data_IF_800042489279
#
_entry.id   IF_800042489279
#
_cell.length_a   1.000
_cell.length_b   1.000
_cell.length_c   1.000
_cell.angle_alpha   90.00
_cell.angle_beta   90.00
_cell.angle_gamma   90.00
#
_symmetry.space_group_name_H-M   'P 1'
#
loop_
_entity.id
_entity.type
_entity.pdbx_description
1 polymer ?
#
# COMPACT_ATOMS: atom_id res chain seq x y z
N UNK A 1 -36.57 40.38 20.22
CA UNK A 1 -35.43 40.16 19.06
C UNK A 1 -34.71 39.34 18.70
N UNK A 2 -34.42 38.23 17.40
CA UNK A 2 -34.26 37.25 17.80
C UNK A 2 -33.44 37.58 16.53
N UNK A 3 -32.06 36.59 17.23
CA UNK A 3 -30.38 37.15 16.41
C UNK A 3 -30.43 35.31 15.40
N UNK A 4 -30.72 36.21 14.21
CA UNK A 4 -30.13 35.34 12.98
C UNK A 4 -28.87 34.85 12.85
N UNK A 5 -28.39 33.39 12.99
CA UNK A 5 -27.65 32.57 12.60
C UNK A 5 -27.24 32.97 11.59
N UNK A 6 -25.91 33.92 10.83
CA UNK A 6 -25.46 33.65 9.93
C UNK A 6 -24.80 32.66 9.78
N UNK A 7 -25.42 31.58 8.64
CA UNK A 7 -24.86 30.62 7.69
C UNK A 7 -23.21 30.96 7.37
N UNK A 8 -22.27 30.38 7.64
CA UNK A 8 -21.08 30.60 6.52
C UNK A 8 -21.06 30.11 5.29
N UNK A 9 -21.20 31.21 4.70
CA UNK A 9 -21.08 31.39 3.37
C UNK A 9 -20.05 30.21 3.15
N UNK A 10 -20.02 29.05 2.48
CA UNK A 10 -18.97 28.37 1.36
C UNK A 10 -18.44 29.05 0.39
N UNK A 11 -16.91 29.06 0.83
CA UNK A 11 -15.95 30.22 -0.12
C UNK A 11 -16.46 29.58 -1.23
N UNK A 12 -16.34 30.43 -2.35
CA UNK A 12 -16.38 30.19 -3.48
C UNK A 12 -15.33 30.08 -4.14
N UNK A 13 -14.53 28.68 -3.90
CA UNK A 13 -13.28 28.18 -4.37
C UNK A 13 -12.77 28.13 -5.71
N UNK A 14 -12.25 29.03 -6.48
CA UNK A 14 -11.88 28.59 -7.97
C UNK A 14 -10.50 28.46 -8.42
N UNK A 15 -10.26 27.32 -9.01
CA UNK A 15 -8.73 27.04 -8.96
C UNK A 15 -8.55 25.23 -8.99
N UNK A 16 -7.53 24.90 -9.68
CA UNK A 16 -7.41 23.91 -10.48
C UNK A 16 -7.15 22.85 -9.16
N UNK A 17 -7.96 21.75 -9.11
CA UNK A 17 -7.57 20.57 -7.92
C UNK A 17 -6.97 19.20 -8.26
N UNK A 18 -5.92 18.95 -7.60
CA UNK A 18 -4.95 17.94 -7.80
C UNK A 18 -5.40 16.74 -8.21
N UNK A 19 -5.46 16.11 -9.38
CA UNK A 19 -5.60 14.65 -9.99
C UNK A 19 -5.68 13.75 -8.95
N UNK A 20 -6.50 13.13 -9.01
CA UNK A 20 -6.48 11.84 -8.19
C UNK A 20 -4.95 10.57 -8.07
N UNK A 21 -4.65 10.00 -6.96
CA UNK A 21 -3.31 9.60 -6.83
C UNK A 21 -3.35 7.85 -8.27
N UNK A 22 -4.50 8.11 -8.59
CA UNK A 22 -4.43 6.78 -9.80
C UNK A 22 -4.05 7.19 -11.02
N UNK A 23 -4.23 8.54 -11.04
CA UNK A 23 -3.85 8.98 -12.68
C UNK A 23 -2.33 9.05 -12.64
N UNK A 24 -1.69 9.66 -11.31
CA UNK A 24 -0.47 9.50 -11.30
C UNK A 24 0.08 8.21 -11.54
N UNK A 25 -0.46 6.90 -10.90
CA UNK A 25 0.21 5.77 -11.01
C UNK A 25 0.02 5.27 -12.54
N UNK A 26 -1.37 5.64 -13.25
CA UNK A 26 -1.15 5.13 -14.84
C UNK A 26 0.25 6.04 -15.37
N UNK A 27 0.23 6.74 -14.91
CA UNK A 27 1.62 7.75 -15.76
C UNK A 27 2.70 7.00 -15.50
N UNK A 28 3.34 6.75 -14.29
CA UNK A 28 3.89 5.91 -14.03
C UNK A 28 4.25 4.30 -15.01
N UNK A 29 3.57 4.13 -14.66
CA UNK A 29 3.18 2.72 -15.36
C UNK A 29 3.27 2.38 -16.88
N UNK A 30 2.63 3.39 -17.33
CA UNK A 30 2.87 3.75 -19.16
C UNK A 30 4.04 3.98 -19.39
N UNK A 31 5.42 5.07 -18.07
CA UNK A 31 6.63 5.28 -18.61
C UNK A 31 7.89 4.21 -18.48
N UNK A 32 7.18 3.34 -17.40
CA UNK A 32 7.71 2.31 -17.11
C UNK A 32 6.99 1.04 -17.13
N UNK A 33 6.99 0.37 -18.76
CA UNK A 33 6.66 -0.67 -19.45
C UNK A 33 6.52 -2.09 -18.79
N UNK A 34 5.92 -2.88 -18.92
CA UNK A 34 5.63 -4.65 -18.04
C UNK A 34 7.15 -5.25 -18.54
N UNK A 35 7.93 -5.26 -17.82
CA UNK A 35 8.70 -6.41 -17.46
C UNK A 35 9.57 -6.94 -16.26
N UNK A 36 10.46 -7.94 -16.47
CA UNK A 36 11.48 -8.07 -15.07
C UNK A 36 12.12 -6.96 -14.61
N UNK A 37 11.26 -5.77 -14.96
CA UNK A 37 12.15 -4.33 -13.79
C UNK A 37 11.57 -4.47 -12.50
N UNK A 38 10.24 -4.84 -12.54
CA UNK A 38 9.84 -4.69 -11.03
C UNK A 38 10.23 -5.99 -9.91
N UNK A 39 10.62 -6.80 -9.93
CA UNK A 39 11.91 -7.37 -9.34
C UNK A 39 13.17 -6.93 -8.92
N UNK A 40 13.80 -6.33 -10.17
CA UNK A 40 14.91 -5.39 -10.00
C UNK A 40 14.58 -4.38 -8.85
N UNK A 41 13.61 -3.89 -9.08
CA UNK A 41 12.90 -2.39 -8.30
C UNK A 41 13.24 -3.26 -6.47
N UNK A 42 12.20 -4.37 -6.35
CA UNK A 42 12.19 -5.00 -5.21
C UNK A 42 13.68 -5.19 -4.75
N UNK A 43 14.51 -5.60 -5.40
CA UNK A 43 15.60 -6.32 -5.00
C UNK A 43 16.51 -5.08 -4.17
N UNK A 44 16.24 -3.43 -5.17
CA UNK A 44 17.04 -2.19 -4.74
C UNK A 44 16.23 -1.90 -3.85
N UNK A 45 14.96 -1.69 -3.39
CA UNK A 45 14.93 -1.52 -2.42
C UNK A 45 15.27 -2.50 -0.95
N UNK A 46 15.11 -3.22 -1.10
CA UNK A 46 15.82 -4.64 -0.34
C UNK A 46 17.49 -4.45 -0.13
N UNK A 47 18.47 -4.17 -0.81
CA UNK A 47 19.92 -3.76 -1.01
C UNK A 47 19.63 -2.35 0.06
N UNK A 48 18.95 -1.19 -0.16
CA UNK A 48 19.06 -0.12 0.08
C UNK A 48 18.29 -0.20 1.45
N UNK A 49 17.89 -1.46 1.91
CA UNK A 49 17.41 -1.68 2.96
C UNK A 49 18.33 -2.31 3.94
N UNK A 50 19.68 -3.00 3.15
CA UNK A 50 20.86 -3.52 3.82
C UNK A 50 20.38 -4.93 4.29
N UNK A 51 19.19 -5.53 3.63
CA UNK A 51 19.29 -6.94 3.59
C UNK A 51 20.01 -7.74 2.93
N UNK A 52 20.56 -9.17 3.30
CA UNK A 52 21.09 -10.05 2.76
C UNK A 52 20.72 -11.16 2.24
N UNK A 53 19.22 -11.59 2.12
CA UNK A 53 18.70 -12.29 1.32
C UNK A 53 17.16 -11.95 1.37
N UNK A 54 16.73 -12.15 -0.27
CA UNK A 54 15.88 -11.78 -0.98
C UNK A 54 14.80 -13.28 -1.59
N UNK A 55 13.94 -13.38 -1.45
CA UNK A 55 12.92 -14.45 -2.05
C UNK A 55 11.56 -13.94 -2.70
N UNK A 56 11.76 -14.42 -3.91
CA UNK A 56 10.54 -13.82 -4.39
C UNK A 56 9.72 -15.63 -4.81
N UNK A 57 8.14 -15.82 -3.73
CA UNK A 57 7.39 -16.98 -4.27
C UNK A 57 5.92 -16.18 -5.13
N UNK A 58 6.00 -17.39 -6.10
CA UNK A 58 4.97 -17.53 -7.13
C UNK A 58 3.73 -18.59 -5.96
N UNK A 59 3.12 -18.03 -5.71
CA UNK A 59 2.10 -18.77 -4.83
C UNK A 59 0.97 -18.79 -5.61
N UNK A 60 0.64 -20.16 -5.66
CA UNK A 60 -0.64 -20.28 -6.80
C UNK A 60 -2.32 -21.10 -5.94
N UNK A 61 -2.12 -20.57 -4.58
CA UNK A 61 -3.30 -20.95 -3.62
C UNK A 61 -4.34 -19.85 -3.58
N UNK A 62 -5.55 -20.23 -3.24
CA UNK A 62 -6.59 -19.62 -3.51
C UNK A 62 -7.34 -19.70 -2.08
N UNK A 63 -7.74 -18.71 -1.32
CA UNK A 63 -8.16 -18.79 -0.15
C UNK A 63 -9.94 -17.82 0.02
N UNK A 64 -10.11 -19.05 1.43
CA UNK A 64 -11.50 -18.69 1.46
C UNK A 64 -12.02 -16.93 1.35
N UNK A 65 -12.98 -16.71 2.01
CA UNK A 65 -13.84 -15.05 1.47
C UNK A 65 -14.83 -14.84 2.79
N UNK A 66 -15.08 -16.00 3.69
CA UNK A 66 -16.41 -15.41 4.87
C UNK A 66 -16.11 -14.93 5.43
N UNK A 67 -14.84 -14.29 5.55
CA UNK A 67 -14.48 -13.33 7.22
C UNK A 67 -13.23 -12.27 6.55
N UNK A 68 -14.05 -11.28 5.67
CA UNK A 68 -12.94 -10.45 4.75
C UNK A 68 -13.44 -9.09 5.62
N UNK A 69 -12.34 -7.96 5.22
CA UNK A 69 -12.95 -6.76 5.91
C UNK A 69 -13.84 -6.08 5.00
N UNK A 70 -13.89 -6.42 3.59
CA UNK A 70 -14.85 -6.01 2.71
C UNK A 70 -15.30 -7.16 1.72
N UNK A 71 -16.12 -7.17 0.80
CA UNK A 71 -16.51 -8.21 0.14
C UNK A 71 -15.99 -8.05 -1.21
N UNK A 72 -15.84 -6.46 -1.17
CA UNK A 72 -14.84 -6.23 -2.74
C UNK A 72 -13.31 -6.75 -2.39
N UNK A 73 -12.53 -7.47 -1.16
CA UNK A 73 -11.60 -7.84 -1.88
C UNK A 73 -11.56 -9.24 -1.83
N UNK A 74 -12.33 -9.76 -1.83
CA UNK A 74 -12.70 -11.33 -2.20
C UNK A 74 -12.35 -11.77 -3.62
N UNK A 75 -11.90 -10.94 -4.56
CA UNK A 75 -11.42 -11.02 -5.71
C UNK A 75 -9.78 -11.39 -5.71
N UNK A 76 -8.79 -10.63 -4.21
CA UNK A 76 -7.08 -10.68 -3.94
C UNK A 76 -7.08 -11.81 -3.31
N UNK A 77 -8.12 -12.55 -2.91
CA UNK A 77 -7.95 -14.15 -1.82
C UNK A 77 -7.19 -15.20 -3.03
N UNK A 78 -6.38 -14.70 -4.51
CA UNK A 78 -6.15 -15.62 -5.12
C UNK A 78 -5.18 -15.99 -5.32
N UNK A 79 -4.29 -16.42 -6.19
CA UNK A 79 -2.80 -16.41 -6.71
C UNK A 79 -2.04 -15.29 -6.12
N UNK A 80 -1.05 -15.02 -5.84
CA UNK A 80 -0.06 -13.68 -5.29
C UNK A 80 1.47 -14.02 -5.70
N UNK A 81 2.40 -12.87 -5.88
CA UNK A 81 3.46 -12.83 -5.90
C UNK A 81 4.06 -12.19 -4.71
N UNK A 82 5.13 -13.31 -3.61
CA UNK A 82 5.24 -12.53 -2.40
C UNK A 82 7.06 -12.31 -2.77
N UNK A 83 7.01 -11.11 -1.95
CA UNK A 83 8.85 -10.73 -2.16
C UNK A 83 8.99 -10.17 -0.63
N UNK A 84 9.88 -11.31 -0.32
CA UNK A 84 10.71 -11.42 1.51
C UNK A 84 11.90 -10.96 1.08
N UNK A 85 12.36 -10.20 2.20
CA UNK A 85 13.50 -9.84 2.23
C UNK A 85 13.88 -9.93 3.74
N UNK A 86 15.27 -10.38 4.61
CA UNK A 86 15.25 -10.17 5.97
C UNK A 86 15.84 -8.71 6.58
N UNK A 87 15.16 -7.73 6.16
CA UNK A 87 15.34 -6.47 6.49
C UNK A 87 14.17 -5.60 7.15
N UNK A 88 14.55 -4.72 8.34
CA UNK A 88 12.90 -4.22 8.61
C UNK A 88 12.78 -2.94 8.07
N UNK A 89 11.64 -2.57 8.09
CA UNK A 89 11.03 -1.52 7.83
C UNK A 89 11.23 -0.49 9.08
N UNK A 90 12.10 0.54 9.07
CA UNK A 90 11.89 1.68 10.33
C UNK A 90 10.55 2.64 9.72
N UNK A 91 10.36 3.55 10.74
CA UNK A 91 9.43 4.48 10.86
C UNK A 91 9.82 5.52 9.95
N UNK A 92 10.99 5.74 9.01
CA UNK A 92 10.74 6.45 7.89
C UNK A 92 10.36 5.47 7.12
N UNK A 93 11.11 4.52 6.80
CA UNK A 93 10.53 3.92 5.55
C UNK A 93 9.08 3.51 5.50
N UNK A 94 7.99 3.62 7.17
CA UNK A 94 6.80 3.19 6.70
C UNK A 94 6.47 4.92 6.68
N UNK A 95 6.62 5.73 6.64
CA UNK A 95 6.38 7.52 6.01
C UNK A 95 6.30 7.20 4.76
N UNK A 96 7.92 7.07 3.96
CA UNK A 96 8.39 6.66 2.65
C UNK A 96 7.89 6.13 1.78
N UNK A 97 7.41 4.98 1.55
CA UNK A 97 6.44 3.90 0.92
C UNK A 97 5.11 4.54 0.60
N UNK A 98 3.87 5.16 2.09
CA UNK A 98 3.07 5.91 1.95
C UNK A 98 3.01 7.21 1.04
N UNK A 99 4.17 8.26 1.41
CA UNK A 99 4.42 9.44 0.80
C UNK A 99 4.81 9.40 -1.42
N UNK A 100 4.90 7.72 -1.69
CA UNK A 100 5.12 7.75 -3.00
C UNK A 100 3.93 8.42 -3.94
N UNK A 101 3.09 8.98 -3.15
CA UNK A 101 1.94 10.02 -4.06
C UNK A 101 2.39 11.26 -3.24
N UNK A 102 3.02 11.93 -2.67
CA UNK A 102 3.30 13.04 -2.06
C UNK A 102 4.54 13.73 -2.24
N UNK A 103 5.47 12.92 -2.82
CA UNK A 103 6.85 13.08 -3.23
C UNK A 103 6.84 13.44 -4.48
N UNK A 104 5.95 13.28 -5.37
CA UNK A 104 5.63 13.69 -6.94
C UNK A 104 5.44 14.94 -7.10
N UNK A 105 3.98 15.29 -5.69
CA UNK A 105 3.72 16.82 -5.42
C UNK A 105 4.36 18.17 -5.44
N UNK A 106 5.77 17.64 -4.98
CA UNK A 106 7.03 18.51 -5.00
C UNK A 106 7.65 18.21 -6.58
N UNK A 107 7.68 18.46 -7.39
CA UNK A 107 8.57 19.19 -9.15
C UNK A 107 9.90 19.10 -8.31
N UNK A 108 10.52 18.08 -7.29
CA UNK A 108 11.54 17.87 -7.16
C UNK A 108 12.67 16.90 -8.12
N UNK A 109 12.98 17.18 -8.74
CA UNK A 109 13.62 15.46 -9.83
C UNK A 109 14.52 15.04 -8.80
N UNK A 110 15.55 15.88 -7.86
CA UNK A 110 16.58 15.06 -6.81
C UNK A 110 15.83 15.05 -5.69
N UNK A 111 14.57 14.75 -5.40
CA UNK A 111 14.20 14.22 -4.23
C UNK A 111 13.51 12.80 -4.36
N UNK A 112 14.16 11.66 -5.10
CA UNK A 112 13.34 10.42 -5.07
C UNK A 112 14.21 9.95 -3.74
N UNK A 113 13.70 9.93 -2.93
CA UNK A 113 13.56 8.76 -1.80
C UNK A 113 13.87 7.54 -1.91
N UNK A 114 14.35 6.67 -1.02
CA UNK A 114 14.22 5.57 -0.83
C UNK A 114 13.30 4.48 -1.40
N UNK A 115 11.83 5.27 -1.35
CA UNK A 115 10.82 4.57 -1.82
C UNK A 115 10.02 5.13 -2.91
N UNK A 116 11.09 5.08 -4.16
CA UNK A 116 10.94 5.86 -5.18
C UNK A 116 10.18 5.34 -6.52
N UNK A 117 9.64 5.92 -7.29
CA UNK A 117 9.02 5.70 -8.48
C UNK A 117 8.74 3.87 -8.13
N UNK A 118 9.73 3.19 -8.47
CA UNK A 118 10.17 1.69 -8.64
C UNK A 118 8.92 1.02 -7.76
N UNK A 119 9.21 1.16 -6.43
CA UNK A 119 7.91 0.67 -5.74
C UNK A 119 6.36 0.77 -6.72
N UNK A 120 6.23 1.31 -6.98
CA UNK A 120 4.93 2.10 -7.63
C UNK A 120 5.19 0.84 -9.13
N UNK A 121 5.65 0.11 -9.55
CA UNK A 121 6.09 -0.66 -10.67
C UNK A 121 5.36 -1.82 -10.37
N UNK A 122 5.19 -1.93 -8.69
CA UNK A 122 4.18 -3.61 -8.23
C UNK A 122 2.92 -3.61 -9.02
N UNK A 123 2.18 -2.05 -8.96
CA UNK A 123 0.80 -1.87 -9.65
C UNK A 123 0.76 -2.35 -11.30
N UNK A 124 1.60 -3.22 -11.70
CA UNK A 124 1.41 -3.71 -12.94
C UNK A 124 0.94 -5.28 -12.89
N UNK A 125 1.28 -5.69 -11.10
CA UNK A 125 0.82 -7.14 -10.56
C UNK A 125 -0.58 -7.07 -9.98
N UNK A 126 -0.91 -5.80 -9.01
CA UNK A 126 -1.30 -6.16 -8.14
C UNK A 126 -2.11 -4.29 -7.73
N UNK A 127 -3.50 -4.29 -7.91
CA UNK A 127 -4.17 -3.01 -6.87
C UNK A 127 -4.21 -2.84 -5.79
N UNK A 128 -3.99 -4.10 -4.85
CA UNK A 128 -3.83 -4.23 -3.43
C UNK A 128 -2.38 -4.66 -3.10
N UNK A 129 -1.53 -3.81 -2.55
CA UNK A 129 -0.32 -4.53 -2.70
C UNK A 129 -0.27 -4.86 -1.13
N UNK A 130 0.38 -5.65 -0.18
CA UNK A 130 0.27 -6.06 1.36
C UNK A 130 1.69 -5.77 1.29
N UNK A 131 1.69 -5.11 2.59
CA UNK A 131 3.33 -4.90 3.03
C UNK A 131 3.58 -5.36 4.73
N UNK A 132 3.98 -6.15 5.04
CA UNK A 132 4.44 -6.75 6.59
C UNK A 132 5.46 -6.68 6.94
N UNK A 133 5.94 -6.23 7.90
CA UNK A 133 6.98 -6.13 8.50
C UNK A 133 7.20 -5.26 9.97
N UNK A 134 8.12 -6.46 10.62
CA UNK A 134 8.14 -6.05 12.43
C UNK A 134 6.88 -6.27 13.05
N UNK A 135 6.17 -5.49 13.31
CA UNK A 135 4.82 -5.62 14.14
C UNK A 135 3.58 -4.69 13.55
N UNK A 136 3.93 -4.69 12.10
CA UNK A 136 3.16 -3.29 11.23
C UNK A 136 2.66 -4.45 10.14
N UNK A 137 1.32 -4.58 9.44
CA UNK A 137 0.77 -4.72 8.25
C UNK A 137 -0.01 -3.62 7.74
N UNK A 138 0.31 -3.13 6.67
CA UNK A 138 -0.06 -2.14 5.35
C UNK A 138 -0.84 -2.95 4.89
N UNK A 139 -2.01 -2.59 4.43
CA UNK A 139 -2.50 -2.15 2.90
C UNK A 139 -2.78 -1.20 2.08
N UNK A 140 -2.37 -0.67 0.79
CA UNK A 140 -2.45 0.25 0.37
C UNK A 140 -3.77 0.19 -0.96
N UNK A 141 -4.78 1.16 -1.26
CA UNK A 141 -6.07 1.04 -1.88
C UNK A 141 -5.37 2.62 -2.59
N UNK A 142 -5.23 2.61 -3.45
CA UNK A 142 -4.60 4.28 -4.27
C UNK A 142 -6.39 4.04 -5.31
N UNK A 143 -6.96 2.92 -4.95
CA UNK A 143 -8.44 3.94 -5.88
C UNK A 143 -8.98 4.32 -4.31
N UNK A 144 -9.06 4.55 -3.32
CA UNK A 144 -9.62 4.80 -2.75
C UNK A 144 -11.01 3.93 -2.61
N UNK A 145 -11.73 2.62 -2.65
CA UNK A 145 -12.32 1.63 -2.55
C UNK A 145 -12.85 1.34 -1.44
N UNK A 146 -12.02 0.57 -0.91
CA UNK A 146 -12.27 -0.39 0.76
C UNK A 146 -12.28 0.75 1.81
N UNK A 147 -11.63 1.74 1.86
CA UNK A 147 -11.33 2.31 3.05
C UNK A 147 -12.23 3.72 2.87
N UNK A 148 -12.66 4.28 1.59
CA UNK A 148 -13.33 5.43 1.77
C UNK A 148 -12.38 7.06 0.97
N UNK A 149 -13.10 8.00 0.46
CA UNK A 149 -12.36 9.15 0.38
C UNK A 149 -11.57 9.71 1.07
N UNK A 150 -10.32 9.92 0.41
CA UNK A 150 -8.73 10.17 1.08
C UNK A 150 -8.38 9.19 2.14
N UNK A 151 -8.69 8.18 2.07
CA UNK A 151 -8.08 7.02 2.79
C UNK A 151 -7.86 5.69 1.88
N UNK A 152 -6.13 6.33 1.55
CA UNK A 152 -5.60 5.46 0.53
C UNK A 152 -5.07 4.10 0.56
N UNK A 153 -5.54 3.41 1.95
CA UNK A 153 -4.83 2.41 2.79
C UNK A 153 -5.67 2.07 4.29
N UNK A 154 -4.69 1.07 4.92
CA UNK A 154 -4.97 1.16 6.34
C UNK A 154 -3.39 -0.07 6.96
N UNK A 155 -3.12 0.46 7.93
CA UNK A 155 -1.88 -0.23 8.78
C UNK A 155 -2.42 -0.69 9.78
N UNK A 156 -2.73 -1.76 10.05
CA UNK A 156 -2.82 -2.76 11.49
C UNK A 156 -1.51 -2.99 12.32
N UNK A 157 -1.30 -2.91 13.54
CA UNK A 157 -0.16 -3.11 14.71
C UNK A 157 -0.45 -4.74 15.73
N UNK A 158 0.38 -5.18 15.45
CA UNK A 158 0.32 -6.24 16.14
C UNK A 158 0.64 -5.50 17.95
N UNK A 159 0.92 -4.54 18.49
CA UNK A 159 0.74 -4.17 19.63
C UNK A 159 -0.70 -3.19 20.01
N UNK A 160 -1.40 -3.14 19.40
CA UNK A 160 -2.25 -2.62 19.45
C UNK A 160 -3.81 -3.93 19.65
N UNK A 161 -4.94 -3.32 20.80
CA UNK A 161 -5.77 -4.31 21.12
C UNK A 161 -6.95 -4.77 19.64
N UNK A 162 -7.41 -3.83 19.33
CA UNK A 162 -8.12 -3.70 18.09
C UNK A 162 -8.02 -4.18 17.47
N UNK A 163 -6.77 -3.85 16.48
CA UNK A 163 -5.77 -4.55 15.32
C UNK A 163 -5.62 -5.52 15.19
N UNK A 164 -5.36 -5.68 16.67
CA UNK A 164 -5.34 -7.68 16.79
C UNK A 164 -6.58 -8.61 16.71
N UNK A 165 -7.36 -8.19 16.94
CA UNK A 165 -8.88 -8.55 17.12
C UNK A 165 -9.62 -8.95 15.73
N UNK A 166 -9.26 -7.74 14.73
CA UNK A 166 -8.98 -8.02 13.20
C UNK A 166 -8.33 -8.99 12.84
N UNK A 167 -7.17 -9.12 13.19
CA UNK A 167 -6.25 -9.98 12.70
C UNK A 167 -6.98 -11.21 13.11
N UNK A 168 -7.68 -11.54 13.94
CA UNK A 168 -7.96 -12.82 14.78
C UNK A 168 -9.53 -13.29 13.89
N UNK A 169 -9.85 -12.30 13.71
CA UNK A 169 -11.77 -12.32 13.68
C UNK A 169 -11.59 -12.31 12.02
N UNK A 170 -11.06 -11.43 11.14
CA UNK A 170 -11.29 -11.57 9.74
C UNK A 170 -9.73 -12.60 9.49
N UNK A 171 -10.13 -13.93 9.72
CA UNK A 171 -9.34 -15.14 9.34
C UNK A 171 -8.88 -15.08 8.00
N UNK A 172 -9.87 -14.99 6.77
CA UNK A 172 -9.34 -15.49 5.59
C UNK A 172 -9.03 -14.23 4.99
N UNK A 173 -9.28 -12.88 5.25
CA UNK A 173 -8.34 -11.31 5.17
C UNK A 173 -6.90 -11.59 5.24
N UNK A 174 -6.24 -12.21 6.22
CA UNK A 174 -4.92 -12.73 6.84
C UNK A 174 -4.29 -13.91 6.86
N UNK A 175 -5.19 -14.71 6.23
CA UNK A 175 -4.38 -16.60 5.87
C UNK A 175 -3.45 -15.88 4.99
N UNK A 176 -3.89 -15.79 3.74
CA UNK A 176 -2.65 -15.18 2.78
C UNK A 176 -0.87 -15.03 3.41
N UNK A 177 -0.98 -14.29 4.25
CA UNK A 177 0.24 -13.87 5.18
C UNK A 177 0.94 -14.69 5.90
N UNK A 178 0.27 -16.24 6.31
CA UNK A 178 0.79 -17.03 7.05
C UNK A 178 1.39 -18.05 6.25
N UNK A 179 2.38 -19.03 6.73
CA UNK A 179 3.33 -19.54 6.51
C UNK A 179 3.97 -19.96 5.21
N UNK A 180 4.09 -18.10 4.89
CA UNK A 180 4.76 -18.26 3.25
C UNK A 180 6.17 -18.81 3.10
N UNK A 181 6.93 -18.16 4.07
CA UNK A 181 8.33 -18.49 4.49
C UNK A 181 8.30 -19.22 5.60
N UNK A 182 9.43 -20.35 5.84
CA UNK A 182 9.85 -21.12 7.03
C UNK A 182 11.06 -20.12 7.59
N UNK A 183 10.70 -19.41 8.89
CA UNK A 183 11.44 -19.01 9.39
C UNK A 183 13.04 -20.31 9.83
N UNK A 184 13.79 -20.00 9.45
CA UNK A 184 14.96 -20.95 9.28
C UNK A 184 15.11 -21.49 10.95
#
# INVERSE_FOLDING_TARGET
MSAVRKGRRKKNTFGATSPPFIDYLKDILRRYPDGGQILKELIQNADDAGASDVVFIHDERTYEKNSLLSEDLGKYQGPALYAFNNAVFTEEDWQGIQATGRSVKRNDPNRVGRFGIGFNSVYHITDMPYIFSSKYLGLLDPQEKIFGDGEGGYRWSLDDDEDRNDLFTLRDQFQPLRDIVKQP
#
